data_IF_134201547640
#
_entry.id   IF_134201547640
#
_cell.length_a   1.000
_cell.length_b   1.000
_cell.length_c   1.000
_cell.angle_alpha   90.00
_cell.angle_beta   90.00
_cell.angle_gamma   90.00
#
_symmetry.space_group_name_H-M   'P 1'
#
loop_
_entity.id
_entity.type
_entity.pdbx_description
1 polymer ?
#
# COMPACT_ATOMS: atom_id res chain seq x y z
N UNK A 1 -10.85 30.47 -4.47
CA UNK A 1 -10.34 30.59 -6.08
C UNK A 1 -10.36 29.29 -7.12
N UNK A 2 -11.22 28.31 -7.42
CA UNK A 2 -10.98 27.09 -7.41
C UNK A 2 -10.58 26.74 -8.91
N UNK A 3 -9.30 25.81 -8.38
CA UNK A 3 -9.33 25.14 -9.58
C UNK A 3 -8.72 23.39 -9.32
N UNK A 4 -10.25 22.96 -9.72
CA UNK A 4 -10.21 21.50 -10.02
C UNK A 4 -9.95 21.51 -11.76
N UNK A 5 -8.97 20.68 -11.56
CA UNK A 5 -8.45 20.34 -13.32
C UNK A 5 -8.27 19.05 -13.25
N UNK A 6 -9.76 18.27 -13.34
CA UNK A 6 -9.46 16.92 -13.18
C UNK A 6 -10.92 16.65 -14.62
N UNK A 7 -10.72 17.20 -15.83
CA UNK A 7 -11.70 16.87 -17.25
C UNK A 7 -10.92 16.88 -17.66
N UNK A 8 -10.48 15.78 -18.44
CA UNK A 8 -10.36 15.41 -20.09
C UNK A 8 -10.25 14.27 -19.94
N UNK A 9 -11.09 13.53 -20.73
CA UNK A 9 -11.36 12.59 -21.45
C UNK A 9 -10.69 11.51 -21.65
N UNK A 10 -10.69 9.87 -21.75
CA UNK A 10 -10.33 8.66 -22.34
C UNK A 10 -10.06 9.50 -24.16
N UNK A 11 -8.65 8.94 -24.56
CA UNK A 11 -8.71 8.89 -26.03
C UNK A 11 -6.90 8.06 -25.01
N UNK A 12 -6.81 6.70 -25.61
CA UNK A 12 -6.09 5.76 -25.81
C UNK A 12 -4.58 6.18 -26.70
N UNK A 13 -3.55 6.36 -26.43
CA UNK A 13 -2.41 6.37 -26.98
C UNK A 13 -1.84 6.15 -25.60
N UNK A 14 -0.36 5.43 -25.84
CA UNK A 14 0.58 5.32 -25.03
C UNK A 14 2.09 6.37 -24.84
N UNK A 15 2.36 6.79 -23.52
CA UNK A 15 3.68 7.09 -23.47
C UNK A 15 4.16 7.73 -22.16
N UNK A 16 4.56 6.88 -21.34
CA UNK A 16 6.21 6.83 -20.00
C UNK A 16 5.54 7.97 -19.07
N UNK A 17 6.09 7.63 -18.37
CA UNK A 17 6.68 8.25 -17.28
C UNK A 17 6.16 9.05 -15.59
N UNK A 18 6.06 8.73 -14.86
CA UNK A 18 6.89 9.56 -13.65
C UNK A 18 7.04 8.07 -12.84
N UNK A 19 7.64 7.68 -11.42
CA UNK A 19 9.30 7.94 -11.54
C UNK A 19 9.88 7.34 -10.59
N UNK A 20 10.88 6.92 -11.30
CA UNK A 20 12.00 6.02 -10.10
C UNK A 20 12.14 6.72 -8.62
N UNK A 21 12.46 5.72 -7.50
CA UNK A 21 12.89 5.73 -6.63
C UNK A 21 12.62 4.96 -5.22
N UNK A 22 12.71 3.46 -5.15
CA UNK A 22 12.69 2.74 -4.00
C UNK A 22 13.86 1.40 -4.79
N UNK A 23 14.79 1.28 -5.63
CA UNK A 23 15.80 0.61 -5.51
C UNK A 23 16.50 0.29 -4.20
N UNK A 24 16.36 -0.40 -3.11
CA UNK A 24 17.34 -0.83 -2.04
C UNK A 24 17.86 -2.34 -2.76
N UNK A 25 18.90 -1.68 -3.60
CA UNK A 25 19.84 -2.69 -3.75
C UNK A 25 20.57 -3.42 -2.36
N UNK A 26 20.20 -4.37 -2.70
CA UNK A 26 21.35 -5.42 -1.56
C UNK A 26 21.23 -6.57 -3.04
N UNK A 27 22.73 -6.58 -3.57
CA UNK A 27 23.01 -7.83 -4.07
C UNK A 27 23.59 -8.52 -3.50
N UNK A 28 22.70 -10.09 -3.38
CA UNK A 28 23.83 -11.02 -3.14
C UNK A 28 23.45 -12.10 -4.23
N UNK A 29 24.37 -12.76 -4.65
CA UNK A 29 24.34 -13.15 -5.97
C UNK A 29 23.73 -14.91 -5.27
N UNK A 30 23.17 -15.10 -4.79
CA UNK A 30 22.71 -16.71 -4.70
C UNK A 30 20.87 -17.05 -4.91
N UNK A 31 20.77 -17.14 -6.09
CA UNK A 31 19.71 -17.56 -7.22
C UNK A 31 19.27 -18.90 -7.36
N UNK A 32 19.91 -19.70 -6.89
CA UNK A 32 20.05 -21.31 -6.94
C UNK A 32 19.98 -21.68 -5.58
N UNK A 33 19.86 -21.21 -3.94
CA UNK A 33 19.88 -21.93 -2.87
C UNK A 33 19.16 -21.44 -1.57
N UNK A 34 17.73 -20.39 -2.35
CA UNK A 34 16.72 -20.49 -1.29
C UNK A 34 15.41 -21.51 -1.34
N UNK A 35 15.04 -22.36 -2.36
CA UNK A 35 13.96 -23.35 -2.37
C UNK A 35 14.26 -24.37 -1.11
N UNK A 36 15.32 -24.46 -0.29
CA UNK A 36 15.69 -25.48 0.51
C UNK A 36 15.62 -24.95 1.91
N UNK A 37 15.65 -23.34 2.58
CA UNK A 37 15.82 -23.07 3.64
C UNK A 37 14.29 -22.98 4.45
N UNK A 38 14.35 -23.75 5.55
CA UNK A 38 12.84 -23.96 5.84
C UNK A 38 12.59 -23.32 7.37
N UNK A 39 13.65 -22.34 7.22
CA UNK A 39 13.46 -21.57 8.57
C UNK A 39 13.39 -19.80 8.24
N UNK A 40 13.03 -19.12 7.49
CA UNK A 40 13.15 -17.78 7.41
C UNK A 40 12.43 -16.96 6.67
N UNK A 41 10.98 -16.30 7.30
CA UNK A 41 10.14 -15.56 6.59
C UNK A 41 11.05 -14.55 5.61
N UNK A 42 10.51 -14.79 3.97
CA UNK A 42 11.49 -13.31 3.44
C UNK A 42 10.34 -12.64 2.29
N UNK A 43 10.65 -11.95 1.87
CA UNK A 43 10.43 -11.33 0.82
C UNK A 43 10.90 -10.60 0.01
N UNK A 44 11.23 -11.11 -1.48
CA UNK A 44 11.79 -10.30 -2.37
C UNK A 44 11.31 -10.05 -3.44
N UNK A 45 11.47 -9.00 -3.99
CA UNK A 45 11.09 -8.94 -5.84
C UNK A 45 12.02 -8.39 -6.29
N UNK A 46 12.07 -8.34 -7.33
CA UNK A 46 12.68 -7.60 -8.94
C UNK A 46 12.52 -7.46 -10.21
N UNK A 47 12.31 -6.72 -10.55
CA UNK A 47 11.89 -6.03 -11.90
C UNK A 47 13.05 -5.07 -12.38
N UNK A 48 13.17 -5.68 -13.88
CA UNK A 48 14.42 -5.49 -14.73
C UNK A 48 14.09 -5.32 -16.19
N UNK A 49 12.94 -4.12 -16.63
CA UNK A 49 12.34 -3.66 -17.56
C UNK A 49 11.21 -5.13 -17.31
N UNK A 50 10.80 -5.51 -18.54
CA UNK A 50 9.92 -6.59 -18.93
C UNK A 50 10.32 -7.98 -18.47
N UNK A 51 11.04 -7.95 -17.20
CA UNK A 51 11.33 -9.30 -16.51
C UNK A 51 11.28 -9.16 -15.35
N UNK A 52 11.34 -10.38 -14.66
CA UNK A 52 11.01 -9.93 -12.82
C UNK A 52 11.15 -11.49 -12.57
N UNK A 53 11.07 -11.55 -10.89
CA UNK A 53 10.94 -12.35 -10.17
C UNK A 53 10.57 -11.59 -8.84
N UNK A 54 10.02 -12.48 -8.34
CA UNK A 54 8.82 -12.45 -7.32
C UNK A 54 8.82 -14.00 -6.49
N UNK A 55 9.97 -13.60 -5.02
CA UNK A 55 9.63 -14.63 -3.91
C UNK A 55 8.73 -13.84 -2.91
N UNK A 56 7.53 -15.26 -2.17
CA UNK A 56 7.60 -14.63 -0.73
C UNK A 56 7.45 -16.13 -0.01
N UNK A 57 8.41 -16.20 0.85
CA UNK A 57 8.10 -17.30 2.24
C UNK A 57 7.71 -16.71 3.01
N UNK A 58 6.76 -17.51 4.05
CA UNK A 58 5.81 -17.17 5.21
C UNK A 58 5.94 -18.59 5.56
N UNK A 59 5.19 -18.56 6.95
CA UNK A 59 4.95 -20.14 7.52
C UNK A 59 3.97 -21.19 7.25
N UNK A 60 2.84 -20.12 6.71
CA UNK A 60 1.88 -20.87 5.71
C UNK A 60 2.13 -21.36 4.71
N UNK A 61 3.05 -20.87 3.92
CA UNK A 61 3.03 -20.72 2.12
C UNK A 61 4.54 -20.14 2.05
N UNK A 62 5.46 -21.36 0.45
CA UNK A 62 5.75 -20.66 -0.09
C UNK A 62 5.66 -20.23 -1.68
N UNK A 63 5.38 -18.51 -2.60
CA UNK A 63 5.13 -18.96 -3.33
C UNK A 63 6.37 -18.10 -4.44
N UNK A 64 6.98 -18.31 -5.26
CA UNK A 64 7.76 -17.76 -6.27
C UNK A 64 7.08 -17.97 -7.89
N UNK A 65 7.12 -16.79 -8.24
CA UNK A 65 7.17 -15.92 -9.72
C UNK A 65 7.73 -15.58 -10.35
N UNK A 66 8.65 -16.37 -11.55
CA UNK A 66 9.53 -16.02 -12.55
C UNK A 66 9.08 -15.04 -13.88
N UNK A 67 8.92 -13.77 -14.20
CA UNK A 67 8.40 -13.81 -15.39
C UNK A 67 9.92 -13.00 -16.76
N UNK A 68 9.72 -13.48 -17.78
CA UNK A 68 10.06 -12.39 -18.89
C UNK A 68 9.37 -12.16 -20.96
N UNK A 69 9.52 -11.34 -20.64
CA UNK A 69 8.38 -10.25 -21.75
C UNK A 69 7.57 -9.42 -20.27
N UNK A 70 7.13 -8.46 -21.41
CA UNK A 70 5.61 -8.23 -20.59
C UNK A 70 4.66 -8.66 -20.89
N UNK A 71 3.60 -8.61 -20.40
CA UNK A 71 2.33 -9.50 -20.21
C UNK A 71 1.16 -8.18 -19.63
N UNK A 72 -0.48 -8.68 -20.36
CA UNK A 72 -0.97 -8.05 -19.63
C UNK A 72 -2.52 -8.68 -19.14
N UNK A 73 -3.58 -8.14 -18.42
CA UNK A 73 -4.48 -8.99 -17.71
C UNK A 73 -5.49 -8.48 -19.00
N UNK A 74 -6.58 -9.80 -18.84
CA UNK A 74 -7.58 -9.33 -19.86
C UNK A 74 -8.96 -8.45 -18.82
N UNK A 75 -9.96 -8.73 -19.87
CA UNK A 75 -11.51 -8.12 -19.49
C UNK A 75 -11.65 -8.38 -18.17
N UNK A 76 -11.64 -9.35 -17.42
CA UNK A 76 -11.88 -9.54 -15.94
C UNK A 76 -10.51 -9.48 -14.70
N UNK A 77 -9.43 -9.34 -15.32
CA UNK A 77 -8.32 -8.96 -14.40
C UNK A 77 -7.85 -9.99 -13.98
N UNK A 78 -8.47 -11.47 -14.43
CA UNK A 78 -7.62 -12.44 -13.72
C UNK A 78 -7.08 -13.86 -13.83
N UNK A 79 -7.00 -13.45 -15.47
CA UNK A 79 -6.14 -14.10 -16.34
C UNK A 79 -5.26 -13.49 -17.15
N UNK A 80 -4.27 -14.19 -17.93
CA UNK A 80 -3.47 -12.89 -19.20
C UNK A 80 -3.90 -13.03 -20.51
N UNK A 81 -3.80 -11.80 -20.67
CA UNK A 81 -4.32 -11.67 -22.52
C UNK A 81 -3.40 -11.58 -23.42
N UNK A 82 -2.24 -11.13 -23.14
CA UNK A 82 -0.98 -11.14 -23.73
C UNK A 82 0.07 -11.25 -22.73
N UNK A 83 1.12 -11.72 -23.24
CA UNK A 83 2.28 -12.68 -23.05
C UNK A 83 3.23 -12.58 -23.87
N UNK A 84 4.62 -11.82 -23.82
CA UNK A 84 5.22 -11.82 -25.04
C UNK A 84 6.56 -12.74 -24.91
N UNK A 85 6.71 -13.60 -23.48
CA UNK A 85 7.34 -14.79 -23.39
C UNK A 85 7.17 -15.60 -22.52
N UNK A 86 7.00 -15.69 -21.21
CA UNK A 86 7.06 -16.82 -19.97
C UNK A 86 6.76 -15.99 -18.50
N UNK A 87 5.79 -16.89 -18.44
CA UNK A 87 5.69 -17.00 -16.67
C UNK A 87 5.86 -18.22 -15.98
N UNK A 88 6.40 -18.37 -15.08
CA UNK A 88 6.37 -19.08 -14.19
C UNK A 88 6.33 -19.24 -12.81
N UNK A 89 5.18 -19.86 -12.45
CA UNK A 89 4.83 -19.81 -10.75
C UNK A 89 4.90 -20.92 -9.64
N UNK A 90 5.21 -21.07 -8.86
CA UNK A 90 5.34 -22.40 -8.09
C UNK A 90 5.24 -21.73 -6.41
N UNK A 91 3.89 -22.33 -6.23
CA UNK A 91 3.40 -22.59 -4.71
C UNK A 91 3.85 -24.02 -3.96
N UNK A 92 4.01 -23.72 -2.84
CA UNK A 92 4.06 -24.72 -1.86
C UNK A 92 3.65 -24.10 -0.70
N UNK A 93 2.19 -25.39 -0.59
CA UNK A 93 1.52 -24.90 0.42
C UNK A 93 1.10 -26.08 1.03
N UNK A 94 0.69 -26.42 2.69
CA UNK A 94 0.20 -27.79 2.92
C UNK A 94 0.54 -29.09 2.35
N UNK A 95 2.41 -29.10 2.41
CA UNK A 95 2.68 -29.94 1.76
C UNK A 95 2.71 -30.56 0.08
N UNK A 96 1.65 -29.60 -0.94
CA UNK A 96 1.71 -29.95 -2.01
C UNK A 96 2.39 -28.57 -2.35
N UNK A 97 2.89 -29.28 -3.73
CA UNK A 97 3.43 -28.06 -4.94
C UNK A 97 2.72 -28.29 -6.20
N UNK A 98 2.14 -26.96 -6.40
CA UNK A 98 1.93 -26.66 -7.53
C UNK A 98 2.82 -26.04 -8.49
N UNK A 99 2.99 -25.73 -9.32
CA UNK A 99 3.29 -24.97 -10.69
C UNK A 99 2.47 -24.72 -11.81
N UNK A 100 2.74 -23.15 -12.14
CA UNK A 100 1.84 -23.48 -13.69
C UNK A 100 3.09 -22.71 -14.18
N UNK A 101 3.13 -22.80 -15.97
CA UNK A 101 3.88 -22.05 -16.60
C UNK A 101 2.91 -21.84 -17.69
N UNK A 102 3.19 -20.45 -18.07
CA UNK A 102 2.48 -19.38 -19.21
C UNK A 102 4.01 -19.90 -19.90
N UNK A 103 3.82 -19.89 -21.36
CA UNK A 103 4.95 -19.73 -22.62
C UNK A 103 4.02 -19.42 -23.87
N UNK A 104 4.81 -18.08 -24.38
CA UNK A 104 4.03 -17.39 -25.83
C UNK A 104 4.44 -18.87 -26.63
N UNK A 105 4.05 -19.27 -27.64
CA UNK A 105 4.04 -20.43 -28.35
C UNK A 105 3.46 -20.26 -29.45
N UNK A 106 4.27 -20.16 -31.13
CA UNK A 106 3.01 -19.91 -31.82
C UNK A 106 2.03 -18.93 -32.25
N UNK A 107 2.34 -17.36 -31.73
CA UNK A 107 1.19 -16.62 -30.94
C UNK A 107 -0.29 -17.06 -30.50
N UNK A 108 0.22 -17.99 -29.72
CA UNK A 108 -0.80 -18.38 -28.62
C UNK A 108 -0.04 -18.57 -27.26
N UNK A 109 -0.68 -18.08 -25.95
CA UNK A 109 -0.29 -18.97 -24.96
C UNK A 109 -0.63 -20.18 -24.45
N UNK A 110 0.25 -20.85 -24.43
CA UNK A 110 0.16 -22.11 -23.59
C UNK A 110 0.51 -22.11 -22.30
N UNK A 111 -0.35 -22.85 -21.78
CA UNK A 111 -0.23 -22.94 -19.98
C UNK A 111 -0.23 -24.53 -19.54
N UNK A 112 0.81 -24.98 -18.87
CA UNK A 112 1.14 -26.08 -18.52
C UNK A 112 1.20 -26.17 -16.75
N UNK A 113 0.05 -26.78 -16.21
CA UNK A 113 0.12 -27.13 -15.50
C UNK A 113 0.45 -28.55 -14.27
N UNK A 114 1.09 -27.88 -13.18
CA UNK A 114 2.11 -29.40 -12.41
C UNK A 114 1.40 -29.49 -11.12
N UNK A 115 1.06 -30.96 -10.60
CA UNK A 115 1.26 -31.18 -9.02
C UNK A 115 1.53 -31.99 -8.74
N UNK A 116 2.45 -31.84 -7.68
CA UNK A 116 3.30 -32.49 -6.73
C UNK A 116 4.66 -33.23 -7.88
N UNK A 117 4.75 -32.53 -8.92
CA UNK A 117 6.03 -32.92 -9.64
C UNK A 117 5.15 -33.05 -11.46
N UNK A 118 3.89 -34.06 -11.27
CA UNK A 118 3.01 -34.73 -12.10
C UNK A 118 2.53 -33.45 -12.99
N UNK A 119 2.49 -33.69 -14.38
CA UNK A 119 1.60 -32.45 -15.33
C UNK A 119 0.15 -33.16 -15.54
N UNK A 120 -0.57 -32.25 -15.24
CA UNK A 120 -1.80 -32.64 -15.32
C UNK A 120 -1.75 -32.70 -17.02
N UNK A 121 -3.33 -33.39 -17.27
CA UNK A 121 -3.50 -33.56 -18.60
C UNK A 121 -4.07 -31.68 -19.34
N UNK A 122 -3.93 -31.39 -19.93
CA UNK A 122 -4.67 -30.49 -21.38
C UNK A 122 -6.06 -30.57 -20.92
N UNK A 123 -7.09 -29.64 -20.40
CA UNK A 123 -7.74 -29.57 -19.94
C UNK A 123 -8.58 -28.96 -18.90
N UNK A 124 -9.96 -28.41 -18.80
CA UNK A 124 -10.25 -27.66 -17.98
C UNK A 124 -10.14 -27.87 -16.50
N UNK A 125 -9.68 -28.71 -15.86
CA UNK A 125 -9.22 -28.86 -14.40
C UNK A 125 -7.64 -27.95 -14.30
N UNK A 126 -7.01 -28.59 -15.48
CA UNK A 126 -5.58 -27.95 -15.82
C UNK A 126 -5.81 -26.47 -15.80
N UNK A 127 -6.47 -26.12 -16.65
CA UNK A 127 -7.16 -24.45 -17.15
C UNK A 127 -7.66 -23.61 -15.85
N UNK A 128 -8.43 -24.30 -14.63
CA UNK A 128 -9.20 -23.99 -13.75
C UNK A 128 -8.32 -23.81 -12.36
N UNK A 129 -7.08 -24.50 -12.68
CA UNK A 129 -5.67 -24.70 -11.65
C UNK A 129 -4.92 -23.69 -11.93
N UNK A 130 -4.35 -23.34 -12.69
CA UNK A 130 -3.71 -22.32 -13.47
C UNK A 130 -4.18 -21.06 -13.26
N UNK A 131 -5.80 -20.96 -13.39
CA UNK A 131 -5.87 -19.60 -13.51
C UNK A 131 -6.10 -19.42 -11.95
N UNK A 132 -6.67 -20.31 -11.17
CA UNK A 132 -6.42 -19.94 -9.80
C UNK A 132 -5.10 -19.64 -8.84
N UNK A 133 -4.09 -20.33 -9.48
CA UNK A 133 -2.59 -20.35 -8.85
C UNK A 133 -1.90 -19.06 -9.28
N UNK A 134 -2.24 -18.69 -10.90
CA UNK A 134 -1.79 -16.72 -11.77
C UNK A 134 -2.92 -16.08 -10.31
N UNK A 135 -4.00 -16.37 -10.39
CA UNK A 135 -4.58 -14.87 -9.74
C UNK A 135 -4.40 -15.22 -7.94
N UNK A 136 -4.10 -16.18 -7.56
CA UNK A 136 -3.50 -16.09 -6.28
C UNK A 136 -2.00 -15.19 -6.08
N UNK A 137 -1.00 -15.36 -7.15
CA UNK A 137 -0.01 -14.78 -7.54
C UNK A 137 -0.34 -13.40 -7.57
N UNK A 138 -0.99 -12.92 -8.36
CA UNK A 138 -1.37 -11.16 -8.29
C UNK A 138 -2.14 -10.90 -7.35
N UNK A 139 -2.57 -11.32 -6.18
CA UNK A 139 -3.61 -10.95 -5.22
C UNK A 139 -2.41 -11.37 -3.58
N UNK A 140 -1.49 -12.29 -3.75
CA UNK A 140 0.20 -11.98 -2.65
C UNK A 140 0.63 -10.85 -3.05
N UNK A 141 1.36 -10.72 -4.47
CA UNK A 141 2.30 -9.99 -4.93
C UNK A 141 1.98 -8.63 -4.63
N UNK A 142 -0.05 -8.31 -4.85
CA UNK A 142 0.00 -6.87 -5.50
C UNK A 142 0.37 -6.29 -7.04
N UNK A 143 0.62 -7.63 -8.07
CA UNK A 143 1.66 -6.90 -9.14
C UNK A 143 0.61 -6.75 -9.97
N UNK A 144 0.37 -5.92 -10.82
CA UNK A 144 -0.62 -5.21 -11.85
C UNK A 144 -2.09 -5.09 -10.99
N UNK A 145 -1.74 -4.48 -9.79
CA UNK A 145 -2.94 -4.28 -9.11
C UNK A 145 -3.96 -3.08 -10.16
N UNK A 146 -2.50 -1.80 -10.44
CA UNK A 146 -3.51 -1.12 -11.41
C UNK A 146 -4.62 -1.53 -12.77
N UNK A 147 -3.62 -2.54 -13.25
CA UNK A 147 -4.67 -3.23 -14.45
C UNK A 147 -6.19 -4.15 -13.77
N UNK A 148 -5.80 -4.69 -12.51
CA UNK A 148 -7.38 -5.60 -12.39
C UNK A 148 -7.70 -5.26 -11.65
N UNK A 149 -7.67 -3.94 -10.80
CA UNK A 149 -8.73 -2.48 -10.41
C UNK A 149 -9.08 -2.40 -11.36
N UNK A 150 -8.76 -1.31 -12.72
CA UNK A 150 -8.98 -1.33 -13.52
C UNK A 150 -9.91 -2.01 -14.27
N UNK A 151 -10.15 -3.37 -14.40
CA UNK A 151 -11.21 -4.53 -15.03
C UNK A 151 -11.88 -4.70 -13.84
N UNK A 152 -11.97 -4.58 -12.56
CA UNK A 152 -12.44 -4.63 -11.41
C UNK A 152 -14.11 -3.69 -11.60
N UNK A 153 -13.53 -2.28 -11.74
CA UNK A 153 -13.83 -0.98 -12.00
C UNK A 153 -14.65 -1.31 -13.52
N UNK A 154 -14.55 -2.03 -13.98
CA UNK A 154 -14.80 -1.97 -15.78
C UNK A 154 -16.21 -3.07 -16.08
N UNK A 155 -15.77 -4.43 -14.54
CA UNK A 155 -17.16 -5.36 -14.50
C UNK A 155 -17.95 -5.08 -13.74
N UNK A 156 -17.57 -4.65 -12.26
CA UNK A 156 -18.34 -4.07 -11.57
C UNK A 156 -18.04 -2.95 -11.02
N UNK A 157 -18.33 -2.60 -9.96
CA UNK A 157 -18.43 -1.01 -9.19
C UNK A 157 -17.40 -1.09 -7.75
N UNK A 158 -17.03 -0.01 -7.06
CA UNK A 158 -16.22 0.00 -6.43
C UNK A 158 -16.38 -0.62 -4.98
N UNK A 159 -17.83 -1.10 -4.90
CA UNK A 159 -18.04 -2.06 -3.72
C UNK A 159 -17.43 -3.85 -4.18
N UNK A 160 -17.25 -3.92 -5.55
CA UNK A 160 -17.14 -4.98 -6.01
C UNK A 160 -15.21 -4.61 -5.45
N UNK A 161 -14.88 -3.66 -5.70
CA UNK A 161 -13.06 -3.66 -5.78
C UNK A 161 -13.10 -3.66 -4.05
N UNK A 162 -13.84 -3.68 -3.28
CA UNK A 162 -13.59 -2.81 -1.64
C UNK A 162 -13.92 -4.42 -1.44
N UNK A 163 -14.85 -5.56 -1.61
CA UNK A 163 -14.46 -6.61 -2.01
C UNK A 163 -13.01 -7.69 -2.09
N UNK A 164 -12.71 -7.18 -3.18
CA UNK A 164 -11.16 -7.75 -3.66
C UNK A 164 -10.24 -7.36 -2.51
N UNK A 165 -9.99 -6.18 -2.07
CA UNK A 165 -9.39 -5.33 -1.38
C UNK A 165 -9.37 -6.41 -0.21
N UNK A 166 -10.21 -6.18 0.79
CA UNK A 166 -11.29 -7.35 2.25
C UNK A 166 -10.20 -8.55 1.79
N UNK A 167 -10.47 -9.38 0.43
CA UNK A 167 -10.04 -10.84 0.76
C UNK A 167 -8.50 -10.56 0.42
N UNK A 168 -7.67 -9.83 0.47
CA UNK A 168 -6.15 -9.94 0.27
C UNK A 168 -5.47 -10.53 1.42
N UNK A 169 -4.23 -11.34 1.57
CA UNK A 169 -4.13 -11.77 2.45
C UNK A 169 -2.93 -10.82 2.88
N UNK A 170 -2.34 -10.07 2.35
CA UNK A 170 -0.81 -9.30 2.53
C UNK A 170 -1.16 -7.56 2.61
N UNK A 171 -0.38 -7.29 3.56
CA UNK A 171 -0.59 -5.35 3.70
C UNK A 171 0.24 -5.22 2.27
N UNK A 172 1.13 -5.42 1.64
CA UNK A 172 1.88 -4.98 0.68
C UNK A 172 0.83 -5.00 -0.35
N UNK A 173 0.15 -5.75 -0.51
CA UNK A 173 -1.08 -6.44 -1.73
C UNK A 173 -2.27 -5.39 -1.89
N UNK A 174 -2.61 -5.33 0.17
CA UNK A 174 -3.70 -4.13 0.25
C UNK A 174 -3.47 -3.16 -0.52
N UNK A 175 -2.00 -2.71 0.08
CA UNK A 175 -1.29 -0.98 0.17
C UNK A 175 -2.06 -0.74 -1.77
N UNK A 176 -0.98 -1.52 -2.49
CA UNK A 176 -1.07 -1.72 -3.83
C UNK A 176 -2.43 -1.39 -4.62
N UNK A 177 -3.78 -2.18 -4.09
CA UNK A 177 -5.01 -1.87 -4.39
C UNK A 177 -5.41 -0.75 -4.10
N UNK A 178 -5.41 -0.70 -2.73
CA UNK A 178 -5.75 0.89 -2.19
C UNK A 178 -5.40 1.88 -3.29
N UNK A 179 -4.13 2.38 -3.44
CA UNK A 179 -3.99 3.60 -3.94
C UNK A 179 -4.25 3.22 -5.73
N UNK A 180 -3.97 1.92 -5.86
CA UNK A 180 -4.99 1.86 -7.67
C UNK A 180 -6.24 2.15 -7.69
N UNK A 181 -6.89 1.88 -6.49
CA UNK A 181 -8.19 1.80 -6.43
C UNK A 181 -8.28 3.93 -6.17
N UNK A 182 -7.62 4.53 -5.37
CA UNK A 182 -7.88 6.09 -5.34
C UNK A 182 -7.33 6.83 -6.64
N UNK A 183 -6.19 6.20 -7.60
CA UNK A 183 -5.98 6.70 -8.52
C UNK A 183 -6.76 6.54 -9.91
N UNK A 184 -8.19 5.63 -9.38
CA UNK A 184 -8.76 5.82 -10.77
C UNK A 184 -9.83 5.76 -10.39
N UNK A 185 -9.90 5.92 -9.10
CA UNK A 185 -12.16 6.27 -8.85
C UNK A 185 -12.25 7.68 -7.69
N UNK A 186 -12.71 8.68 -8.15
CA UNK A 186 -13.21 9.23 -7.17
C UNK A 186 -13.88 8.60 -6.10
N UNK A 187 -13.84 8.30 -4.94
CA UNK A 187 -14.40 8.07 -3.65
C UNK A 187 -15.56 8.62 -3.24
N UNK A 188 -16.77 7.52 -3.01
CA UNK A 188 -18.19 8.61 -2.25
C UNK A 188 -17.78 8.56 -1.01
N UNK A 189 -18.04 9.50 -0.12
CA UNK A 189 -18.41 9.09 1.56
C UNK A 189 -18.11 7.93 2.35
N UNK A 190 -19.24 7.14 1.89
CA UNK A 190 -19.73 5.69 1.97
C UNK A 190 -18.30 4.80 1.91
N UNK A 191 -17.67 5.20 0.55
CA UNK A 191 -16.97 4.47 0.33
C UNK A 191 -15.62 4.87 0.66
N UNK A 192 -15.45 6.27 1.31
CA UNK A 192 -14.25 5.97 1.85
C UNK A 192 -14.19 5.57 3.66
N UNK A 193 -15.71 5.42 3.79
CA UNK A 193 -15.64 4.83 5.14
C UNK A 193 -15.51 3.61 5.24
N UNK A 194 -15.99 2.33 4.24
CA UNK A 194 -15.28 1.40 4.29
C UNK A 194 -14.65 1.19 3.90
N UNK A 195 -13.64 1.91 3.05
CA UNK A 195 -12.30 2.02 2.97
C UNK A 195 -11.34 1.72 3.99
N UNK A 196 -11.57 2.98 4.94
CA UNK A 196 -10.75 2.97 6.27
C UNK A 196 -11.11 1.94 6.93
N UNK A 197 -12.37 1.29 6.68
CA UNK A 197 -12.44 -0.29 8.05
C UNK A 197 -11.96 -1.38 7.02
N UNK A 198 -10.93 -1.04 5.82
CA UNK A 198 -9.71 -2.09 5.28
C UNK A 198 -8.66 -1.74 5.82
N UNK A 199 -8.31 -0.62 6.32
CA UNK A 199 -7.31 -0.25 7.21
C UNK A 199 -6.97 -0.82 8.64
N UNK A 200 -8.01 -1.43 8.99
CA UNK A 200 -7.87 -2.06 10.42
C UNK A 200 -7.39 -3.41 9.87
N UNK A 201 -7.13 -3.91 9.14
CA UNK A 201 -6.42 -4.95 8.60
C UNK A 201 -4.95 -4.95 7.94
N UNK A 202 -4.90 -4.16 8.24
CA UNK A 202 -3.12 -3.41 7.49
C UNK A 202 -2.46 -3.54 8.85
N UNK A 203 -1.43 -4.55 9.38
CA UNK A 203 -0.77 -4.45 10.26
C UNK A 203 0.85 -3.88 10.34
N UNK A 204 1.27 -3.77 8.97
CA UNK A 204 2.43 -3.05 8.11
C UNK A 204 2.35 -1.72 8.96
N UNK A 205 2.74 -0.94 9.58
CA UNK A 205 3.16 0.62 9.95
C UNK A 205 3.18 1.35 8.67
N UNK A 206 4.53 0.76 7.54
CA UNK A 206 4.69 1.41 6.64
C UNK A 206 3.47 1.42 5.72
N UNK A 207 2.47 0.14 5.06
CA UNK A 207 1.97 -0.45 4.28
C UNK A 207 0.51 0.74 5.16
N UNK A 208 0.12 0.69 6.01
CA UNK A 208 -0.89 1.18 6.97
C UNK A 208 -0.39 3.14 6.59
N UNK A 209 0.59 3.83 6.63
CA UNK A 209 0.81 4.71 6.29
C UNK A 209 0.35 5.54 5.22
N UNK A 210 1.22 4.59 4.05
CA UNK A 210 0.77 4.91 2.73
C UNK A 210 -0.58 4.79 2.42
N UNK A 211 -1.19 3.66 2.26
CA UNK A 211 -2.85 3.38 2.30
C UNK A 211 -4.06 4.96 2.65
N UNK A 212 -3.50 5.51 4.44
CA UNK A 212 -3.62 6.45 5.16
C UNK A 212 -3.75 7.58 4.15
N UNK A 213 -2.59 8.21 3.58
CA UNK A 213 -1.79 9.45 3.34
C UNK A 213 -2.25 9.56 1.80
N UNK A 214 -2.11 8.57 1.31
CA UNK A 214 -2.66 8.53 -0.13
C UNK A 214 -4.34 8.85 -0.38
N UNK A 215 -5.00 8.16 0.71
CA UNK A 215 -6.45 8.65 0.60
C UNK A 215 -6.62 10.40 1.27
N UNK A 216 -5.69 10.79 2.36
CA UNK A 216 -5.69 11.86 2.50
C UNK A 216 -5.49 13.46 1.50
N UNK A 217 -4.29 12.91 0.97
CA UNK A 217 -3.66 13.42 -0.51
C UNK A 217 -4.89 13.33 -1.60
N UNK A 218 -5.47 12.54 -1.81
CA UNK A 218 -6.12 12.12 -3.08
C UNK A 218 -7.71 12.67 -3.29
N UNK A 219 -8.20 12.45 -1.56
CA UNK A 219 -9.59 12.47 -1.95
C UNK A 219 -10.02 13.84 -1.14
N UNK A 220 -11.45 13.94 -1.16
CA UNK A 220 -11.94 15.27 -0.46
C UNK A 220 -12.57 14.78 0.92
N UNK A 221 -11.59 14.85 1.74
CA UNK A 221 -12.07 14.26 3.32
C UNK A 221 -12.84 15.69 3.59
N UNK A 222 -13.83 15.22 5.07
CA UNK A 222 -14.22 15.93 5.88
C UNK A 222 -13.44 15.92 7.04
N UNK A 223 -13.22 16.77 7.95
CA UNK A 223 -12.29 16.95 9.18
C UNK A 223 -12.79 15.68 10.24
N UNK A 224 -14.16 15.05 9.90
CA UNK A 224 -14.67 13.58 11.01
C UNK A 224 -14.13 12.63 10.55
N UNK A 225 -13.72 12.61 9.00
CA UNK A 225 -12.98 11.41 8.42
C UNK A 225 -11.80 11.11 8.38
N UNK A 226 -10.94 12.27 8.55
CA UNK A 226 -9.57 12.05 9.03
C UNK A 226 -9.05 12.34 10.59
N UNK A 227 -10.22 12.84 11.36
CA UNK A 227 -9.98 11.73 12.65
C UNK A 227 -9.98 10.03 12.85
N UNK A 228 -10.78 9.71 12.36
CA UNK A 228 -11.12 8.34 12.20
C UNK A 228 -9.66 7.56 11.96
N UNK A 229 -9.19 8.26 10.55
CA UNK A 229 -7.81 7.61 10.15
C UNK A 229 -7.11 7.74 11.23
N UNK A 230 -6.78 8.79 11.96
CA UNK A 230 -6.07 9.40 12.71
C UNK A 230 -6.08 8.43 14.44
N UNK A 231 -7.37 8.23 14.62
CA UNK A 231 -7.26 7.31 15.32
C UNK A 231 -6.98 5.63 15.18
N UNK A 232 -7.47 5.20 14.07
CA UNK A 232 -6.86 3.79 13.14
C UNK A 232 -5.31 3.81 13.29
N UNK A 233 -4.78 5.15 12.96
CA UNK A 233 -3.02 5.30 12.68
C UNK A 233 -2.72 5.28 14.29
N UNK A 234 -2.99 6.23 15.13
CA UNK A 234 -2.59 6.64 16.46
C UNK A 234 -2.69 4.76 17.00
N UNK A 235 -3.66 3.68 16.61
CA UNK A 235 -4.02 2.96 17.63
C UNK A 235 -2.46 1.61 17.14
N UNK A 236 -2.68 1.79 15.95
CA UNK A 236 -1.94 0.41 14.58
C UNK A 236 -0.19 1.06 14.80
N UNK A 237 -0.02 2.27 14.01
CA UNK A 237 1.53 2.49 13.81
C UNK A 237 2.02 2.36 14.90
N UNK A 238 3.28 1.79 15.09
CA UNK A 238 4.26 1.94 16.24
C UNK A 238 5.47 2.74 15.98
N UNK A 239 5.75 2.54 14.95
CA UNK A 239 7.08 3.06 14.36
C UNK A 239 6.63 5.06 13.90
N UNK A 240 7.34 5.81 15.20
CA UNK A 240 7.21 6.91 15.24
C UNK A 240 7.29 8.02 14.22
N UNK A 241 8.36 6.99 13.01
CA UNK A 241 8.75 8.61 11.73
C UNK A 241 7.23 7.55 10.91
N UNK A 242 6.95 6.89 11.01
CA UNK A 242 5.20 6.72 10.14
C UNK A 242 4.17 7.03 10.70
N UNK A 243 3.72 7.09 12.24
CA UNK A 243 2.99 7.78 12.23
C UNK A 243 3.25 9.65 12.40
N UNK A 244 4.30 10.02 12.51
CA UNK A 244 4.62 11.43 12.43
C UNK A 244 4.49 11.73 11.19
N UNK A 245 4.42 10.65 10.06
CA UNK A 245 4.08 11.13 8.18
C UNK A 245 2.50 11.35 8.09
N UNK A 246 1.88 10.24 9.11
CA UNK A 246 0.13 10.44 8.51
C UNK A 246 0.41 12.00 9.61
N UNK A 247 0.45 12.04 10.96
CA UNK A 247 0.09 13.64 11.22
C UNK A 247 0.45 14.61 10.64
N UNK A 248 1.60 14.94 10.00
CA UNK A 248 1.89 15.54 9.16
C UNK A 248 0.97 15.77 7.51
N UNK A 249 0.62 14.33 7.21
CA UNK A 249 -0.06 14.79 6.53
C UNK A 249 -1.41 15.52 6.63
N UNK A 250 -1.78 14.90 7.53
CA UNK A 250 -3.01 15.76 8.61
C UNK A 250 -3.42 17.00 9.10
N UNK A 251 -2.22 17.61 9.15
CA UNK A 251 -2.23 18.67 9.76
C UNK A 251 -2.65 20.27 9.41
N UNK A 252 -3.42 20.01 8.10
CA UNK A 252 -4.09 21.09 7.05
C UNK A 252 -5.46 21.12 7.51
N UNK A 253 -6.14 20.00 8.15
CA UNK A 253 -7.33 19.49 9.38
C UNK A 253 -7.51 20.81 10.00
N UNK A 254 -5.97 20.63 10.83
CA UNK A 254 -7.19 22.10 12.44
C UNK A 254 -7.92 22.81 11.85
N UNK A 255 -8.80 22.80 12.53
CA UNK A 255 -9.92 23.24 12.32
C UNK A 255 -11.15 23.93 13.87
N UNK A 256 -11.73 24.42 14.28
CA UNK A 256 -12.11 24.76 15.20
C UNK A 256 -13.40 24.01 16.04
N UNK A 257 -13.36 22.52 15.57
CA UNK A 257 -13.83 21.07 15.40
C UNK A 257 -13.01 20.13 16.55
N UNK A 258 -13.67 19.96 17.82
CA UNK A 258 -12.70 19.35 18.40
C UNK A 258 -12.63 17.71 18.66
N UNK A 259 -13.32 17.30 17.37
CA UNK A 259 -12.61 15.97 17.30
C UNK A 259 -11.87 15.49 16.46
N UNK A 260 -11.61 16.52 15.26
CA UNK A 260 -10.01 15.77 14.52
C UNK A 260 -8.79 16.56 15.48
N UNK A 261 -9.43 17.98 16.51
CA UNK A 261 -8.04 18.36 17.55
C UNK A 261 -8.03 16.89 18.45
N UNK A 262 -8.83 16.42 19.00
CA UNK A 262 -8.71 15.34 20.02
C UNK A 262 -8.06 14.43 19.30
N UNK A 263 -8.42 13.46 17.81
CA UNK A 263 -7.61 12.33 17.74
C UNK A 263 -6.38 12.55 16.62
N UNK A 264 -6.03 13.99 16.66
CA UNK A 264 -4.37 14.54 15.95
C UNK A 264 -3.95 14.18 17.59
N UNK A 265 -4.38 14.90 18.55
CA UNK A 265 -3.57 15.49 20.21
C UNK A 265 -3.10 13.72 20.25
N UNK A 266 -4.25 12.76 20.84
CA UNK A 266 -4.38 11.67 21.26
C UNK A 266 -3.30 10.78 20.20
N UNK A 267 -3.46 10.79 18.71
CA UNK A 267 -2.18 10.13 18.41
C UNK A 267 -1.03 10.55 18.62
N UNK A 268 -0.84 11.89 18.02
CA UNK A 268 0.19 12.38 18.96
C UNK A 268 1.07 12.00 20.13
N UNK A 269 0.53 11.74 21.31
CA UNK A 269 0.69 11.34 22.14
C UNK A 269 1.02 9.75 22.26
N UNK A 270 0.86 9.08 21.16
CA UNK A 270 1.57 7.33 21.10
C UNK A 270 3.47 7.90 20.57
N UNK A 271 3.71 9.41 20.01
CA UNK A 271 4.82 8.77 19.38
C UNK A 271 5.77 9.16 20.94
N UNK A 272 7.07 8.31 20.78
CA UNK A 272 8.01 8.27 21.94
C UNK A 272 9.64 9.05 21.13
N UNK A 273 9.90 9.59 20.14
CA UNK A 273 10.85 9.75 19.83
C UNK A 273 10.80 11.42 19.80
N UNK A 274 12.12 11.85 20.59
CA UNK A 274 11.74 13.68 20.79
C UNK A 274 11.79 14.04 19.29
N UNK A 275 12.40 13.91 18.63
CA UNK A 275 12.78 14.54 17.25
C UNK A 275 11.53 14.62 16.24
N UNK A 276 10.76 13.32 16.64
CA UNK A 276 9.41 13.12 15.47
C UNK A 276 8.15 14.13 16.38
N UNK A 277 7.80 13.78 17.78
CA UNK A 277 7.81 14.76 18.38
C UNK A 277 7.98 16.14 17.95
N UNK A 278 9.10 16.98 18.35
CA UNK A 278 9.22 18.37 17.68
C UNK A 278 8.25 18.62 16.20
N UNK A 279 9.20 17.21 15.08
CA UNK A 279 8.54 17.49 13.59
C UNK A 279 6.92 17.25 13.57
N UNK A 280 6.39 16.71 14.76
CA UNK A 280 4.89 16.81 14.38
C UNK A 280 4.72 18.30 15.06
N UNK A 281 5.05 18.72 16.52
CA UNK A 281 4.51 19.86 16.41
C UNK A 281 4.71 21.13 15.69
N UNK A 282 6.07 20.91 14.96
CA UNK A 282 6.47 21.71 14.07
C UNK A 282 5.26 22.49 12.84
N UNK A 283 4.96 21.38 12.30
CA UNK A 283 3.72 20.96 11.21
C UNK A 283 2.21 21.93 11.46
N UNK A 284 2.14 21.73 13.05
CA UNK A 284 0.69 22.46 13.22
C UNK A 284 1.28 23.89 13.74
N UNK A 285 2.62 23.96 13.71
CA UNK A 285 2.80 25.91 14.28
C UNK A 285 2.11 26.90 14.38
N UNK A 286 1.99 27.13 12.95
CA UNK A 286 1.16 28.23 11.94
C UNK A 286 -0.62 27.93 12.82
N UNK A 287 -1.10 27.03 12.63
CA UNK A 287 -2.68 26.75 13.06
C UNK A 287 -2.62 27.09 14.39
N UNK A 288 -1.79 26.59 15.13
CA UNK A 288 -1.30 26.70 17.03
C UNK A 288 -1.76 28.51 17.12
N UNK A 289 -0.59 29.18 16.31
CA UNK A 289 -0.85 30.90 16.51
C UNK A 289 -1.67 30.88 16.34
N UNK A 290 -3.05 30.92 15.67
CA UNK A 290 -3.96 31.97 15.22
C UNK A 290 -5.19 31.10 16.01
N UNK A 291 -5.29 29.99 17.23
CA UNK A 291 -5.79 29.48 18.09
C UNK A 291 -5.82 29.77 19.76
N UNK A 292 -6.19 30.11 20.73
CA UNK A 292 -5.71 30.11 21.86
C UNK A 292 -5.92 28.61 22.72
N UNK A 293 -7.05 27.98 22.38
CA UNK A 293 -6.80 26.66 22.77
C UNK A 293 -5.83 25.80 21.96
N UNK A 294 -5.71 25.74 21.00
CA UNK A 294 -4.58 25.03 20.04
C UNK A 294 -3.44 25.28 20.91
N UNK A 295 -2.76 26.58 20.61
CA UNK A 295 -1.29 27.03 21.61
C UNK A 295 -1.57 26.60 22.77
N UNK A 296 -2.51 26.47 23.80
CA UNK A 296 -1.87 25.88 25.40
C UNK A 296 -2.02 24.23 25.13
N UNK A 297 -2.57 23.49 24.11
CA UNK A 297 -2.87 22.10 23.98
C UNK A 297 -1.29 22.27 23.26
N UNK A 298 -0.57 22.69 22.03
CA UNK A 298 0.76 22.84 21.62
C UNK A 298 1.83 23.01 22.69
N UNK A 299 1.40 23.55 23.77
CA UNK A 299 2.73 24.01 24.27
C UNK A 299 2.99 23.13 25.66
N UNK A 300 1.83 22.22 26.10
CA UNK A 300 1.82 20.99 26.86
C UNK A 300 2.59 20.07 26.29
N UNK A 301 1.85 19.88 24.90
CA UNK A 301 2.76 18.52 24.49
C UNK A 301 4.33 19.31 24.19
N UNK A 302 4.82 20.09 24.00
CA UNK A 302 6.32 20.26 23.48
C UNK A 302 6.62 20.23 25.09
N UNK A 303 6.09 21.06 25.91
CA UNK A 303 6.58 20.84 27.18
C UNK A 303 7.14 19.36 28.19
N UNK A 304 6.48 18.12 26.89
CA UNK A 304 6.64 16.79 27.76
C UNK A 304 7.66 15.99 26.72
N UNK A 305 8.39 16.88 25.79
CA UNK A 305 9.63 16.22 24.88
C UNK A 305 10.72 16.62 25.48
N UNK A 306 11.26 15.59 26.65
CA UNK A 306 12.16 14.87 26.97
C UNK A 306 14.05 15.74 26.56
N UNK A 307 13.94 16.24 25.16
CA UNK A 307 15.41 16.71 24.92
C UNK A 307 14.45 18.09 24.71
N UNK A 308 15.88 18.61 25.22
CA UNK A 308 15.99 19.90 25.77
C UNK A 308 15.89 20.70 24.42
N UNK A 309 16.95 20.02 23.45
CA UNK A 309 17.25 20.94 22.64
C UNK A 309 16.11 20.75 21.28
N UNK A 310 15.44 19.88 21.33
CA UNK A 310 14.06 19.40 20.47
C UNK A 310 12.70 20.04 21.01
N UNK A 311 12.23 20.36 22.30
CA UNK A 311 11.53 20.79 23.23
C UNK A 311 11.50 22.51 22.66
N UNK A 312 13.24 22.67 22.79
CA UNK A 312 13.03 24.37 22.86
C UNK A 312 12.70 24.73 21.30
N UNK A 313 13.20 24.30 20.19
CA UNK A 313 12.56 24.35 18.95
C UNK A 313 11.10 24.25 18.82
N UNK A 314 10.75 23.17 19.20
CA UNK A 314 9.07 23.06 19.26
C UNK A 314 8.22 24.48 19.63
N UNK A 315 8.94 24.53 20.68
CA UNK A 315 8.44 25.90 21.73
C UNK A 315 8.86 27.02 20.63
N UNK A 316 9.82 27.39 20.29
CA UNK A 316 10.45 28.87 19.14
C UNK A 316 9.57 29.12 17.78
N UNK A 317 8.99 27.38 17.66
CA UNK A 317 8.15 27.33 16.27
C UNK A 317 6.62 27.76 16.64
N UNK A 318 6.27 28.21 17.61
CA UNK A 318 4.98 28.94 18.36
C UNK A 318 5.63 30.51 18.73
N UNK A 319 6.66 30.56 18.18
CA UNK A 319 7.34 32.23 18.87
C UNK A 319 7.25 32.29 20.60
N UNK A 320 7.48 31.42 21.44
CA UNK A 320 8.60 31.32 22.46
C UNK A 320 9.72 31.34 22.12
N UNK A 321 10.26 32.30 23.59
CA UNK A 321 11.93 32.90 23.21
C UNK A 321 11.94 31.60 24.22
N UNK A 322 13.70 31.12 24.03
CA UNK A 322 14.08 30.32 24.69
C UNK A 322 14.54 31.23 26.36
N UNK A 323 14.35 30.64 27.30
CA UNK A 323 14.41 31.10 28.60
C UNK A 323 16.33 30.76 28.93
N UNK A 324 16.68 31.77 28.17
CA UNK A 324 18.43 31.88 28.67
C UNK A 324 18.67 32.36 29.67
#
# INVERSE_FOLDING_TARGET
MIKNIKALGFLAIGAFALSAAYALIVKDDDAEHAFDDDDKKSSHHTINGDSGEFVLADDDYTIKAEWSGDYSLNDAGAALAELDDEIEIVLKQDGVKERVKFERRDGAIRTTYYRDGDKLPDGEEADQAAGALFLKFLRISGLKSGERISALLKTGDTASVLEEIDALERDRAKRRYVVALIEQSDLSPAEIDALSQTFEQIESDHDLRIAITALIENETLTAAQVARLLTIAGRQIESDHDLRLVLSESADFFSKNSDFDDAWMDAYAGLQSNYDQRLALEEIAVAAKGDPALVAAYRKAAQAISDDADRERALEAIGEEAER
#
